data_IF_473546377678
#
_entry.id   IF_473546377678
#
_cell.length_a   1.000
_cell.length_b   1.000
_cell.length_c   1.000
_cell.angle_alpha   90.00
_cell.angle_beta   90.00
_cell.angle_gamma   90.00
#
_symmetry.space_group_name_H-M   'P 1'
#
loop_
_entity.id
_entity.type
_entity.pdbx_description
1 polymer ?
#
# COMPACT_ATOMS: atom_id res chain seq x y z
N UNK A 1 -16.70 -21.48 61.66
CA UNK A 1 -17.61 -20.48 60.58
C UNK A 1 -16.97 -19.63 60.94
N UNK A 2 -15.95 -19.02 60.04
CA UNK A 2 -15.13 -17.87 60.55
C UNK A 2 -15.53 -17.19 58.27
N UNK A 3 -16.30 -15.73 58.75
CA UNK A 3 -16.67 -15.25 57.43
C UNK A 3 -15.58 -14.27 57.15
N UNK A 4 -15.06 -14.35 56.32
CA UNK A 4 -14.11 -13.49 55.61
C UNK A 4 -14.70 -12.49 54.85
N UNK A 5 -14.04 -11.23 55.00
CA UNK A 5 -15.05 -9.99 54.69
C UNK A 5 -14.62 -9.95 52.97
N UNK A 6 -15.79 -9.75 52.24
CA UNK A 6 -15.91 -9.73 51.04
C UNK A 6 -14.70 -8.65 49.94
N UNK A 7 -14.34 -9.11 49.01
CA UNK A 7 -13.41 -8.24 48.22
C UNK A 7 -13.84 -7.24 47.78
N UNK A 8 -12.95 -5.54 48.31
CA UNK A 8 -13.56 -4.73 47.03
C UNK A 8 -13.42 -4.72 45.92
N UNK A 9 -14.37 -4.80 44.71
CA UNK A 9 -14.70 -4.63 43.47
C UNK A 9 -13.16 -4.60 42.83
N UNK A 10 -12.42 -5.29 42.12
CA UNK A 10 -11.85 -4.90 41.11
C UNK A 10 -12.45 -4.22 39.81
N UNK A 11 -12.37 -3.20 39.92
CA UNK A 11 -12.43 -2.01 38.64
C UNK A 11 -11.35 -2.39 37.97
N UNK A 12 -11.77 -3.56 36.92
CA UNK A 12 -10.62 -4.06 35.65
C UNK A 12 -10.79 -2.61 34.68
N UNK A 13 -10.37 -1.32 35.58
CA UNK A 13 -9.97 -0.23 34.20
C UNK A 13 -8.80 -1.20 33.15
N UNK A 14 -9.87 -1.30 32.09
CA UNK A 14 -9.35 -1.91 30.86
C UNK A 14 -8.58 -0.41 30.19
N UNK A 15 -7.43 0.01 31.15
CA UNK A 15 -6.56 0.75 30.63
C UNK A 15 -5.95 0.64 29.23
N UNK A 16 -6.59 -0.30 28.15
CA UNK A 16 -5.75 -0.54 26.61
C UNK A 16 -6.24 0.73 26.53
N UNK A 17 -5.02 1.30 26.96
CA UNK A 17 -4.33 2.55 25.48
C UNK A 17 -4.79 1.95 24.14
N UNK A 18 -5.60 1.98 23.54
CA UNK A 18 -6.21 1.64 21.84
C UNK A 18 -4.70 2.22 21.16
N UNK A 19 -3.60 1.22 21.33
CA UNK A 19 -2.18 1.39 20.30
C UNK A 19 -3.19 1.33 19.07
N UNK A 20 -2.73 2.50 18.38
CA UNK A 20 -4.00 2.99 17.40
C UNK A 20 -3.09 1.95 16.26
N UNK A 21 -4.34 2.14 15.25
CA UNK A 21 -4.34 1.26 14.39
C UNK A 21 -3.17 1.32 13.43
N UNK A 22 -2.63 -0.03 12.83
CA UNK A 22 -1.48 0.16 12.25
C UNK A 22 -1.93 0.62 11.00
N UNK A 23 -1.74 1.54 10.42
CA UNK A 23 -2.18 1.93 8.77
C UNK A 23 -1.19 2.03 7.96
N UNK A 24 -0.60 1.25 6.74
CA UNK A 24 -0.07 1.22 5.91
C UNK A 24 -0.53 2.10 4.63
N UNK A 25 0.31 3.19 3.84
CA UNK A 25 -0.30 3.84 2.91
C UNK A 25 0.86 3.14 1.81
N UNK A 26 0.89 2.56 0.67
CA UNK A 26 1.07 1.46 -0.41
C UNK A 26 0.84 2.88 -1.96
N UNK A 27 2.04 3.44 -1.95
CA UNK A 27 2.03 4.13 -3.30
C UNK A 27 2.32 3.30 -4.39
N UNK A 28 1.69 3.08 -5.99
CA UNK A 28 1.97 1.67 -7.03
C UNK A 28 2.43 2.85 -8.36
N UNK A 29 3.30 2.46 -8.90
CA UNK A 29 3.76 3.20 -10.18
C UNK A 29 4.19 4.53 -9.97
N UNK A 30 4.66 5.22 -10.63
CA UNK A 30 5.06 6.91 -10.69
C UNK A 30 3.83 7.57 -9.73
N UNK A 31 2.56 7.71 -10.43
CA UNK A 31 1.81 8.37 -9.73
C UNK A 31 1.61 8.51 -8.24
N UNK A 32 1.30 7.11 -8.26
CA UNK A 32 1.29 6.43 -6.75
C UNK A 32 2.72 6.71 -5.61
N UNK A 33 3.62 6.93 -6.38
CA UNK A 33 5.10 6.88 -5.34
C UNK A 33 5.06 8.40 -5.37
N UNK A 34 5.08 9.23 -6.09
CA UNK A 34 4.45 10.64 -6.62
C UNK A 34 4.07 11.17 -5.08
N UNK A 35 2.35 11.00 -4.66
CA UNK A 35 1.56 10.74 -4.00
C UNK A 35 2.21 10.57 -2.51
N UNK A 36 2.45 9.27 -2.46
CA UNK A 36 3.65 9.23 -0.95
C UNK A 36 4.53 9.89 -0.38
N UNK A 37 5.45 10.60 -1.57
CA UNK A 37 6.73 11.12 -1.49
C UNK A 37 5.87 12.67 -0.69
N UNK A 38 5.09 13.45 -1.63
CA UNK A 38 4.13 14.50 -0.92
C UNK A 38 3.72 14.33 0.50
N UNK A 39 2.84 13.34 0.87
CA UNK A 39 2.63 12.93 2.14
C UNK A 39 3.80 12.96 3.11
N UNK A 40 4.73 12.26 2.49
CA UNK A 40 5.99 12.21 3.58
C UNK A 40 6.91 13.38 3.60
N UNK A 41 6.91 14.23 2.34
CA UNK A 41 7.35 15.96 2.64
C UNK A 41 6.14 17.06 3.09
N UNK A 42 5.02 16.33 3.29
CA UNK A 42 3.98 17.24 4.71
C UNK A 42 3.86 16.82 5.53
N UNK A 43 4.90 15.94 5.83
CA UNK A 43 4.79 15.12 7.48
C UNK A 43 3.57 14.66 8.05
N UNK A 44 2.98 13.66 6.78
CA UNK A 44 1.93 12.83 7.39
C UNK A 44 2.33 11.66 8.73
N UNK A 45 1.65 11.75 9.40
CA UNK A 45 2.15 10.95 10.95
C UNK A 45 0.94 9.89 10.70
N UNK A 46 1.62 8.57 11.91
CA UNK A 46 1.37 7.68 12.28
C UNK A 46 0.28 6.66 10.93
N UNK A 47 1.83 6.53 10.13
CA UNK A 47 1.25 5.74 8.50
C UNK A 47 2.72 5.60 8.01
N UNK A 48 2.82 4.03 8.02
CA UNK A 48 3.90 3.82 7.45
C UNK A 48 3.77 4.05 5.87
N UNK A 49 5.00 4.13 5.28
CA UNK A 49 4.77 4.50 3.71
C UNK A 49 5.60 3.40 3.09
N UNK A 50 5.10 2.98 2.07
CA UNK A 50 5.50 2.01 1.43
C UNK A 50 5.62 2.18 -0.24
N UNK A 51 6.61 2.43 -0.90
CA UNK A 51 6.60 2.40 -2.60
C UNK A 51 6.50 1.14 -3.08
N UNK A 52 6.25 1.12 -4.35
CA UNK A 52 5.76 -0.41 -4.81
C UNK A 52 5.88 0.33 -6.61
N UNK A 53 7.22 -0.25 -7.17
CA UNK A 53 7.20 0.45 -8.70
C UNK A 53 7.86 -0.87 -9.13
N UNK A 54 7.83 -1.23 -10.90
CA UNK A 54 8.44 -2.05 -11.67
C UNK A 54 10.02 -1.25 -12.40
N UNK A 55 9.63 -0.02 -12.34
CA UNK A 55 10.95 0.84 -12.66
C UNK A 55 11.30 1.35 -11.48
N UNK A 56 12.98 0.51 -11.38
CA UNK A 56 14.23 0.92 -10.52
C UNK A 56 14.65 2.32 -10.21
N UNK A 57 14.47 3.04 -11.36
CA UNK A 57 15.41 4.64 -10.97
C UNK A 57 14.13 5.68 -10.80
N UNK A 58 12.68 5.54 -10.65
CA UNK A 58 11.78 5.49 -10.10
C UNK A 58 11.34 5.48 -8.66
N UNK A 59 12.15 4.11 -8.50
CA UNK A 59 12.19 3.15 -6.51
C UNK A 59 13.40 4.27 -6.10
N UNK A 60 14.48 4.58 -6.44
CA UNK A 60 15.61 5.77 -5.99
C UNK A 60 15.41 6.75 -5.71
N UNK A 61 14.45 7.03 -6.27
CA UNK A 61 13.88 8.92 -6.21
C UNK A 61 12.36 8.72 -4.82
N UNK A 62 12.12 7.93 -4.61
CA UNK A 62 11.08 7.50 -3.55
C UNK A 62 11.60 8.04 -2.30
N UNK A 63 10.86 8.40 -1.09
CA UNK A 63 11.12 8.81 0.02
C UNK A 63 10.58 7.86 1.46
N UNK A 64 9.75 7.39 0.70
CA UNK A 64 9.47 5.84 1.48
C UNK A 64 9.90 4.97 1.71
N UNK A 65 10.08 4.67 3.37
CA UNK A 65 11.31 3.70 3.64
C UNK A 65 11.40 2.57 3.54
N UNK A 66 10.09 1.85 2.95
CA UNK A 66 10.05 0.50 2.33
C UNK A 66 10.10 0.69 0.76
N UNK A 67 10.58 0.11 0.24
CA UNK A 67 10.84 0.13 -1.59
C UNK A 67 10.72 -1.33 -1.63
N UNK A 68 9.74 -1.86 -2.57
CA UNK A 68 9.56 -2.62 -3.32
C UNK A 68 9.64 -2.58 -5.03
N UNK A 69 10.40 -3.76 -5.24
CA UNK A 69 10.40 -3.35 -6.92
C UNK A 69 9.91 -4.72 -7.19
N UNK A 70 9.16 -4.27 -8.14
CA UNK A 70 8.42 -5.72 -8.78
C UNK A 70 8.76 -6.18 -10.08
N UNK A 71 8.35 -7.16 -9.97
CA UNK A 71 8.70 -7.90 -11.53
C UNK A 71 10.10 -8.03 -11.97
N UNK A 72 11.23 -8.17 -10.94
CA UNK A 72 11.93 -7.79 -11.40
C UNK A 72 12.65 -8.81 -12.55
N UNK A 73 12.07 -9.76 -12.52
CA UNK A 73 12.86 -10.60 -13.79
C UNK A 73 12.02 -10.30 -14.87
N UNK A 74 10.98 -10.36 -15.10
CA UNK A 74 9.83 -9.54 -16.00
C UNK A 74 10.49 -8.52 -16.82
N UNK A 75 11.00 -7.48 -15.74
CA UNK A 75 10.99 -5.81 -16.49
C UNK A 75 12.11 -5.77 -16.56
N UNK A 76 13.07 -6.15 -16.03
CA UNK A 76 14.68 -5.95 -15.79
C UNK A 76 14.97 -4.18 -15.04
N UNK A 77 13.63 -3.86 -13.74
CA UNK A 77 13.78 -2.82 -13.59
C UNK A 77 13.40 -1.69 -13.93
N UNK A 78 13.07 -1.87 -15.49
CA UNK A 78 12.73 -1.12 -16.87
C UNK A 78 11.73 -0.65 -16.61
N UNK A 79 10.65 -0.79 -16.04
CA UNK A 79 9.33 -0.76 -16.03
C UNK A 79 8.62 -1.29 -16.42
N UNK A 80 7.07 -1.04 -16.38
CA UNK A 80 6.11 -1.95 -17.27
C UNK A 80 5.62 -1.23 -18.62
N UNK A 81 5.88 0.43 -19.24
CA UNK A 81 5.88 -0.01 -20.75
C UNK A 81 4.99 0.88 -20.72
N UNK A 82 4.05 1.06 -19.74
CA UNK A 82 2.78 1.44 -19.92
C UNK A 82 1.45 0.31 -20.36
N UNK A 83 1.90 -0.84 -19.52
CA UNK A 83 1.14 -2.20 -20.49
C UNK A 83 0.53 -2.78 -18.60
N UNK A 84 -0.70 -2.69 -18.03
CA UNK A 84 -1.54 -3.32 -17.57
C UNK A 84 -0.77 -4.08 -17.01
N UNK A 85 -1.13 -5.33 -18.25
CA UNK A 85 -0.73 -7.08 -18.18
C UNK A 85 0.58 -6.95 -17.07
N UNK A 86 1.95 -6.08 -17.57
CA UNK A 86 2.80 -6.39 -17.39
C UNK A 86 3.40 -6.15 -15.54
N UNK A 87 2.55 -5.15 -15.68
CA UNK A 87 2.41 -4.65 -14.03
C UNK A 87 1.76 -5.62 -13.28
N UNK A 88 0.24 -6.03 -13.61
CA UNK A 88 -0.29 -6.83 -12.93
C UNK A 88 0.46 -8.61 -12.65
N UNK A 89 1.47 -9.00 -13.60
CA UNK A 89 2.48 -9.89 -13.46
C UNK A 89 3.36 -9.81 -12.84
N UNK A 90 3.89 -8.76 -13.17
CA UNK A 90 4.90 -8.01 -12.00
C UNK A 90 4.81 -8.09 -10.31
N UNK A 91 3.17 -8.11 -10.08
CA UNK A 91 3.03 -7.47 -8.85
C UNK A 91 2.40 -9.10 -8.53
N UNK A 92 1.82 -10.00 -8.99
CA UNK A 92 2.43 -11.50 -8.76
C UNK A 92 3.48 -12.34 -8.49
N UNK A 93 4.62 -11.65 -9.30
CA UNK A 93 5.80 -12.43 -9.39
C UNK A 93 6.64 -12.24 -7.78
N UNK A 94 5.74 -11.14 -7.10
CA UNK A 94 6.54 -10.86 -5.97
C UNK A 94 5.25 -10.30 -4.98
N UNK A 95 4.39 -11.62 -4.86
CA UNK A 95 3.49 -11.56 -3.94
C UNK A 95 3.99 -11.59 -2.69
N UNK A 96 4.91 -12.21 -2.55
CA UNK A 96 5.26 -12.80 -1.25
C UNK A 96 5.99 -11.51 -0.47
N UNK A 97 7.00 -10.93 -0.89
CA UNK A 97 7.43 -9.13 -0.83
C UNK A 97 6.13 -8.08 -0.45
N UNK A 98 4.92 -8.67 -1.66
CA UNK A 98 4.00 -7.43 -0.56
C UNK A 98 3.49 -7.96 0.12
N UNK A 99 3.18 -9.03 0.99
CA UNK A 99 2.11 -9.51 1.57
C UNK A 99 3.56 -9.54 3.22
N UNK A 100 4.57 -9.42 2.97
CA UNK A 100 5.62 -9.38 3.90
C UNK A 100 5.62 -7.57 4.83
N UNK A 101 5.72 -6.82 3.35
CA UNK A 101 5.49 -5.17 3.59
C UNK A 101 4.26 -4.91 4.08
N UNK A 102 2.80 -5.99 3.48
CA UNK A 102 1.68 -5.41 4.16
C UNK A 102 1.31 -5.75 5.74
N UNK A 103 1.96 -7.14 6.58
CA UNK A 103 2.11 -8.01 7.33
C UNK A 103 1.60 -7.27 8.77
N UNK A 104 0.67 -7.11 9.37
CA UNK A 104 0.22 -6.17 10.57
C UNK A 104 -0.37 -5.17 10.66
N UNK A 105 -0.37 -4.81 9.29
CA UNK A 105 -1.54 -3.57 8.68
C UNK A 105 -3.38 -4.00 9.62
N UNK A 106 -3.90 -3.03 10.02
CA UNK A 106 -5.60 -2.68 10.68
C UNK A 106 -5.54 -2.37 9.07
N UNK A 107 -5.47 -1.28 8.75
CA UNK A 107 -5.58 -0.90 7.34
C UNK A 107 -4.52 -0.45 6.27
N UNK A 108 -5.15 -0.61 5.14
CA UNK A 108 -4.46 -0.56 4.09
C UNK A 108 -4.55 0.44 3.09
N UNK A 109 -3.87 1.96 2.60
CA UNK A 109 -4.31 2.85 1.90
C UNK A 109 -3.58 2.38 0.08
N UNK A 110 -4.17 2.02 -0.58
CA UNK A 110 -3.67 1.75 -2.12
C UNK A 110 -3.68 3.30 -2.84
N UNK A 111 -2.38 4.09 -3.27
CA UNK A 111 -2.62 4.82 -3.78
C UNK A 111 -2.29 5.32 -5.29
N UNK A 112 -2.65 5.07 -6.30
CA UNK A 112 -2.46 4.73 -7.79
C UNK A 112 -2.83 5.87 -8.51
N UNK A 113 -1.91 6.24 -9.21
CA UNK A 113 -2.29 6.89 -10.78
C UNK A 113 -2.88 5.96 -12.20
N UNK A 114 -4.08 6.02 -11.87
CA UNK A 114 -4.35 4.73 -13.16
C UNK A 114 -3.97 5.46 -14.98
N UNK A 115 -4.67 4.65 -15.79
CA UNK A 115 -4.18 4.51 -16.73
C UNK A 115 -2.40 4.35 -17.30
N UNK A 116 -1.33 4.21 -16.36
CA UNK A 116 -0.12 3.50 -16.51
C UNK A 116 0.29 2.20 -17.01
N UNK A 117 0.95 1.42 -16.76
CA UNK A 117 1.13 -0.09 -16.65
C UNK A 117 1.42 -0.47 -15.08
N UNK A 118 2.17 0.10 -14.14
CA UNK A 118 2.51 -0.51 -13.52
C UNK A 118 1.53 -0.37 -11.86
N UNK A 119 0.72 1.30 -12.04
CA UNK A 119 -0.11 1.38 -10.76
C UNK A 119 -1.80 0.72 -11.49
N UNK A 120 -2.16 1.07 -13.24
CA UNK A 120 -3.35 0.34 -13.14
C UNK A 120 -3.17 -1.21 -12.65
N UNK A 121 -2.27 -2.50 -13.34
CA UNK A 121 -1.93 -3.41 -13.20
C UNK A 121 -1.72 -3.91 -11.74
N UNK A 122 -0.91 -2.98 -11.17
CA UNK A 122 -0.70 -3.72 -9.78
C UNK A 122 -1.75 -3.61 -8.66
N UNK A 123 -1.96 -2.53 -8.73
CA UNK A 123 -2.75 -1.94 -7.32
C UNK A 123 -3.82 -2.75 -7.49
N UNK A 124 -4.60 -3.39 -8.03
CA UNK A 124 -5.60 -4.34 -7.92
C UNK A 124 -5.29 -5.80 -7.29
N UNK A 125 -4.09 -6.35 -7.61
CA UNK A 125 -3.30 -7.39 -7.07
C UNK A 125 -3.37 -6.91 -5.31
N UNK A 126 -2.00 -5.87 -5.16
CA UNK A 126 -1.62 -5.62 -3.74
C UNK A 126 -3.42 -5.51 -2.95
N UNK A 127 -3.99 -4.54 -3.36
CA UNK A 127 -5.22 -4.67 -2.93
C UNK A 127 -6.25 -5.29 -2.21
N UNK A 128 -6.10 -6.98 -3.49
CA UNK A 128 -6.83 -8.20 -3.14
C UNK A 128 -5.83 -8.87 -1.94
N UNK A 129 -4.98 -8.81 -2.14
CA UNK A 129 -3.73 -9.61 -0.87
C UNK A 129 -3.61 -8.49 0.23
N UNK A 130 -4.08 -7.15 0.57
CA UNK A 130 -4.31 -6.46 1.95
C UNK A 130 -5.66 -7.21 2.15
N UNK A 131 -6.85 -7.50 1.04
CA UNK A 131 -7.74 -7.67 2.13
C UNK A 131 -8.05 -8.67 2.44
N UNK A 132 -7.19 -10.19 1.65
CA UNK A 132 -6.80 -11.46 2.10
C UNK A 132 -6.47 -11.45 3.19
N UNK A 133 -5.58 -10.29 3.83
CA UNK A 133 -5.00 -10.85 4.87
C UNK A 133 -5.70 -10.18 6.23
N UNK A 134 -6.74 -9.54 5.93
CA UNK A 134 -7.80 -9.35 6.53
C UNK A 134 -7.90 -7.68 7.01
N UNK A 135 -6.79 -6.77 6.08
CA UNK A 135 -6.95 -5.57 6.47
C UNK A 135 -8.27 -4.80 5.59
N UNK A 136 -8.79 -3.41 6.90
CA UNK A 136 -9.41 -2.69 5.89
C UNK A 136 -8.58 -2.03 4.88
N UNK A 137 -9.20 -2.38 3.62
CA UNK A 137 -8.16 -1.70 2.23
C UNK A 137 -9.13 -0.91 1.77
N UNK A 138 -8.84 0.84 0.97
CA UNK A 138 -9.07 1.21 0.57
C UNK A 138 -8.68 2.20 -0.47
N UNK A 139 -8.84 1.86 -1.80
CA UNK A 139 -8.15 2.33 -2.87
C UNK A 139 -8.24 3.93 -3.13
N UNK A 140 -7.51 4.66 -3.07
CA UNK A 140 -7.17 5.98 -3.87
C UNK A 140 -6.71 6.32 -4.38
N UNK A 141 -7.46 6.49 -5.96
CA UNK A 141 -7.29 6.01 -7.24
C UNK A 141 -7.06 7.98 -8.00
N UNK A 142 -6.39 7.79 -9.01
CA UNK A 142 -6.86 9.00 -10.10
C UNK A 142 -7.12 8.56 -11.03
N UNK A 143 -7.84 9.44 -12.26
CA UNK A 143 -8.04 8.84 -13.18
C UNK A 143 -7.43 10.12 -14.23
N UNK A 144 -6.87 9.33 -15.25
CA UNK A 144 -5.82 10.34 -16.54
C UNK A 144 -6.66 10.93 -16.81
N UNK A 145 -6.05 12.66 -17.27
CA UNK A 145 -6.93 14.15 -17.70
C UNK A 145 -6.89 13.62 -19.09
N UNK A 146 -7.91 14.10 -19.71
CA UNK A 146 -8.29 14.11 -20.95
C UNK A 146 -7.42 14.22 -22.30
N UNK A 147 -6.59 15.41 -21.56
CA UNK A 147 -5.14 15.35 -22.77
C UNK A 147 -4.31 14.24 -22.94
N UNK A 148 -4.26 13.38 -22.02
CA UNK A 148 -3.52 12.35 -21.99
C UNK A 148 -3.92 10.81 -22.75
N UNK A 149 -5.05 11.18 -23.61
CA UNK A 149 -5.48 10.40 -24.54
C UNK A 149 -6.36 8.98 -24.01
N UNK A 150 -7.24 8.54 -25.18
CA UNK A 150 -7.92 8.02 -24.46
C UNK A 150 -7.73 6.34 -24.43
N UNK A 151 -6.06 5.66 -24.74
CA UNK A 151 -5.92 4.86 -24.22
C UNK A 151 -5.62 4.55 -23.11
N UNK A 152 -5.05 5.69 -22.31
CA UNK A 152 -4.80 5.94 -20.88
C UNK A 152 -6.11 5.48 -19.97
N UNK A 153 -7.27 6.36 -20.67
CA UNK A 153 -8.65 6.67 -20.51
C UNK A 153 -9.03 5.10 -20.01
N UNK A 154 -9.11 4.53 -21.22
CA UNK A 154 -9.57 3.00 -21.50
C UNK A 154 -9.02 1.73 -20.43
N UNK A 155 -7.66 2.40 -20.29
CA UNK A 155 -6.80 1.65 -19.11
C UNK A 155 -7.21 1.85 -18.05
N UNK A 156 -7.33 2.90 -17.12
CA UNK A 156 -7.95 3.14 -16.12
C UNK A 156 -9.39 2.77 -15.31
#
# INVERSE_FOLDING_TARGET
MSNTPQDPIRIHYNDETRTGAKIKVIGVGGGGGNAVNRMIAAKVEGVEFIAANTDAQALEGSLAPVKLQLGVKLTSGLGAGANPDVGRRAALEDSDKIIEALEGADMVFVTAGLGGGTGTGSAPVIASLASEMGALTVAVVTRPFGFEGKRRMMQA
#
